data_IF_808109097268
#
_entry.id   IF_808109097268
#
_cell.length_a   1.000
_cell.length_b   1.000
_cell.length_c   1.000
_cell.angle_alpha   90.00
_cell.angle_beta   90.00
_cell.angle_gamma   90.00
#
_symmetry.space_group_name_H-M   'P 1'
#
loop_
_entity.id
_entity.type
_entity.pdbx_description
1 polymer ?
#
# COMPACT_ATOMS: atom_id res chain seq x y z
N UNK A 1 16.27 27.84 24.67
CA UNK A 1 15.22 28.39 23.66
C UNK A 1 15.35 27.11 22.55
N UNK A 2 14.49 25.94 22.26
CA UNK A 2 14.75 25.25 21.15
C UNK A 2 14.60 26.10 20.00
N UNK A 3 15.29 26.41 18.47
CA UNK A 3 15.34 26.65 17.64
C UNK A 3 14.44 25.80 16.50
N UNK A 4 12.70 25.92 16.67
CA UNK A 4 12.03 25.54 15.75
C UNK A 4 12.79 25.91 14.29
N UNK A 5 12.81 25.51 13.63
CA UNK A 5 13.74 26.00 11.99
C UNK A 5 12.42 25.94 11.47
N UNK A 6 11.41 26.81 10.95
CA UNK A 6 10.26 26.94 9.88
C UNK A 6 10.85 27.18 8.77
N UNK A 7 11.41 25.66 7.94
CA UNK A 7 11.55 25.62 6.60
C UNK A 7 10.34 25.93 5.73
N UNK A 8 9.30 26.36 6.13
CA UNK A 8 7.77 26.62 5.18
C UNK A 8 7.71 27.46 4.17
N UNK A 9 8.74 28.45 3.89
CA UNK A 9 8.30 29.24 2.92
C UNK A 9 8.93 29.34 1.37
N UNK A 10 8.61 28.33 0.86
CA UNK A 10 8.91 28.17 -0.62
C UNK A 10 8.95 27.17 -1.33
N UNK A 11 8.63 25.77 -0.89
CA UNK A 11 8.24 24.48 -1.47
C UNK A 11 6.92 24.31 -1.99
N UNK A 12 6.37 24.14 -3.05
CA UNK A 12 4.55 23.56 -3.20
C UNK A 12 4.40 22.35 -1.76
N UNK A 13 3.18 22.52 -1.70
CA UNK A 13 2.72 20.98 -0.65
C UNK A 13 2.18 20.21 -1.89
N UNK A 14 1.49 18.94 -1.57
CA UNK A 14 0.72 18.34 -2.15
C UNK A 14 0.36 16.91 -1.39
N UNK A 15 -1.04 16.92 -0.97
CA UNK A 15 -1.58 15.66 -0.90
C UNK A 15 -1.81 14.62 -1.55
N UNK A 16 -0.84 13.22 -1.48
CA UNK A 16 -1.30 12.11 -1.84
C UNK A 16 -1.85 10.78 -1.26
N UNK A 17 -2.88 9.85 -2.37
CA UNK A 17 -3.01 8.94 -1.96
C UNK A 17 -1.73 7.72 -1.81
N UNK A 18 -2.04 7.50 -0.87
CA UNK A 18 -0.99 5.87 -0.42
C UNK A 18 -0.70 4.87 -1.12
N UNK A 19 -0.27 4.47 -1.86
CA UNK A 19 -0.70 3.20 -2.54
C UNK A 19 0.93 2.05 -2.63
N UNK A 20 0.27 0.82 -1.65
CA UNK A 20 1.31 -0.06 -0.60
C UNK A 20 1.31 -0.66 -2.40
N UNK A 21 3.06 -0.86 -2.48
CA UNK A 21 3.81 -1.66 -3.33
C UNK A 21 4.17 -3.20 -2.92
N UNK A 22 3.14 -3.75 -3.35
CA UNK A 22 3.10 -5.46 -3.11
C UNK A 22 4.09 -6.59 -4.26
N UNK A 23 4.91 -7.07 -3.73
CA UNK A 23 5.63 -7.73 -4.32
C UNK A 23 5.55 -9.56 -4.20
N UNK A 24 5.68 -10.30 -4.82
CA UNK A 24 5.41 -11.82 -4.58
C UNK A 24 3.60 -12.19 -5.08
N UNK A 25 3.55 -13.10 -4.27
CA UNK A 25 2.31 -13.88 -4.53
C UNK A 25 2.41 -14.82 -2.77
N UNK A 26 0.78 -14.55 -2.53
CA UNK A 26 0.49 -15.73 -1.49
C UNK A 26 0.33 -17.22 -1.33
N UNK A 27 0.87 -17.54 -0.42
CA UNK A 27 0.66 -19.56 -0.42
C UNK A 27 0.14 -19.75 -1.49
N UNK A 28 -0.11 -21.06 -2.16
CA UNK A 28 -0.96 -21.64 -3.19
C UNK A 28 -2.49 -21.78 -2.44
N UNK A 29 -3.44 -21.59 -3.17
CA UNK A 29 -4.29 -21.95 -2.02
C UNK A 29 -5.18 -20.53 -1.32
N UNK A 30 -4.06 -19.57 -1.75
CA UNK A 30 -4.83 -17.76 -0.92
C UNK A 30 -4.90 -16.58 -2.12
N UNK A 31 -5.29 -15.99 -1.82
CA UNK A 31 -5.47 -14.63 -2.32
C UNK A 31 -5.62 -13.27 -1.75
N UNK A 32 -5.04 -12.28 -1.92
CA UNK A 32 -5.18 -10.92 -1.24
C UNK A 32 -6.47 -10.59 -1.57
N UNK A 33 -7.11 -10.70 -0.56
CA UNK A 33 -8.53 -9.98 -0.16
C UNK A 33 -8.98 -8.51 -0.16
N UNK A 34 -7.60 -7.78 0.27
CA UNK A 34 -7.97 -6.59 0.85
C UNK A 34 -6.66 -6.06 1.21
N UNK A 35 -6.34 -4.69 0.76
CA UNK A 35 -5.13 -4.07 1.19
C UNK A 35 -5.69 -3.00 1.87
N UNK A 36 -5.16 -2.34 3.39
CA UNK A 36 -5.73 -1.03 3.73
C UNK A 36 -4.08 -0.53 4.24
N UNK A 37 -3.88 0.88 3.66
CA UNK A 37 -2.96 1.60 4.78
C UNK A 37 -3.40 2.76 5.47
N UNK A 38 -2.27 2.81 6.42
CA UNK A 38 -3.30 3.87 7.77
C UNK A 38 -1.93 4.83 8.03
N UNK A 39 -1.81 5.98 7.48
CA UNK A 39 -3.09 6.61 7.07
C UNK A 39 -3.30 6.55 4.98
N UNK A 40 -4.00 6.83 4.56
CA UNK A 40 -4.60 6.45 3.30
C UNK A 40 -3.92 7.35 2.26
N UNK A 41 -3.37 8.61 2.66
CA UNK A 41 -3.35 10.12 2.01
C UNK A 41 -2.02 10.48 3.34
N UNK A 42 -0.67 11.29 2.30
CA UNK A 42 0.08 11.53 3.08
C UNK A 42 0.44 12.95 2.43
N UNK A 43 0.69 14.11 3.13
CA UNK A 43 0.90 15.54 2.45
C UNK A 43 2.49 15.48 2.32
N UNK A 44 3.36 15.35 1.69
CA UNK A 44 4.67 15.62 0.87
C UNK A 44 4.80 17.25 0.28
N UNK A 45 5.99 17.32 0.62
CA UNK A 45 6.57 19.13 0.28
C UNK A 45 7.86 18.68 -0.97
N UNK A 46 8.40 19.80 -2.04
CA UNK A 46 9.62 19.35 -2.30
C UNK A 46 9.43 20.72 -3.60
N UNK A 47 10.42 19.75 -4.54
CA UNK A 47 10.65 20.97 -6.06
C UNK A 47 9.35 20.45 -6.55
N UNK A 48 8.77 21.70 -6.75
CA UNK A 48 7.37 21.97 -7.98
C UNK A 48 7.62 21.04 -9.35
N UNK A 49 8.93 20.50 -9.79
CA UNK A 49 9.02 19.72 -11.03
C UNK A 49 8.46 18.21 -10.59
N UNK A 50 8.95 17.90 -9.29
CA UNK A 50 8.91 16.25 -8.94
C UNK A 50 7.75 15.97 -8.35
N UNK A 51 7.16 17.02 -7.57
CA UNK A 51 6.00 16.72 -6.64
C UNK A 51 4.84 16.39 -8.01
N UNK A 52 4.92 17.91 -8.65
CA UNK A 52 3.70 17.75 -9.74
C UNK A 52 3.76 16.71 -10.60
N UNK A 53 4.62 16.20 -11.20
CA UNK A 53 4.52 14.68 -11.33
C UNK A 53 4.38 13.41 -10.99
N UNK A 54 3.79 13.12 -9.63
CA UNK A 54 3.40 12.76 -8.57
C UNK A 54 2.15 12.69 -8.50
N UNK A 55 1.53 11.63 -8.85
CA UNK A 55 -0.88 11.24 -8.48
C UNK A 55 -0.12 10.69 -7.25
N UNK A 56 0.21 9.46 -6.68
CA UNK A 56 0.09 8.75 -5.63
C UNK A 56 1.43 8.08 -5.29
N UNK A 57 1.79 8.16 -3.91
CA UNK A 57 3.15 7.75 -2.84
C UNK A 57 2.85 6.57 -2.97
N UNK A 58 3.71 5.10 -3.39
CA UNK A 58 4.38 4.19 -3.28
C UNK A 58 4.64 4.05 -1.86
N UNK A 59 4.70 3.04 -1.20
CA UNK A 59 5.32 1.96 -0.17
C UNK A 59 6.38 1.90 -1.04
N UNK A 60 7.71 1.50 0.04
CA UNK A 60 8.80 0.46 -0.28
C UNK A 60 7.83 -0.93 -0.76
N UNK A 61 8.89 -1.82 -1.43
CA UNK A 61 8.20 -3.34 -1.36
C UNK A 61 7.69 -3.86 -0.32
N UNK A 62 6.65 -4.35 -0.52
CA UNK A 62 5.87 -5.21 0.86
C UNK A 62 6.23 -7.16 -0.30
N UNK A 63 7.34 -8.02 0.70
CA UNK A 63 6.80 -8.68 0.36
C UNK A 63 5.44 -9.84 0.85
N UNK A 64 5.00 -10.08 0.37
CA UNK A 64 3.93 -11.32 0.86
C UNK A 64 3.98 -12.85 -0.04
N UNK A 65 5.52 -12.86 0.10
CA UNK A 65 5.65 -14.49 -0.81
C UNK A 65 5.03 -15.57 0.17
N UNK A 66 4.42 -16.48 -0.20
CA UNK A 66 3.95 -17.69 0.86
C UNK A 66 2.99 -17.10 2.17
N UNK A 67 2.72 -16.03 2.20
CA UNK A 67 1.60 -15.56 3.26
C UNK A 67 0.64 -16.34 3.32
N UNK A 68 -0.22 -17.27 4.17
CA UNK A 68 -0.88 -17.62 4.88
C UNK A 68 -1.91 -17.10 5.52
N UNK A 69 -1.70 -15.98 5.96
CA UNK A 69 -2.66 -15.34 7.26
C UNK A 69 -2.41 -13.52 7.04
N UNK A 70 -3.00 -12.63 7.61
CA UNK A 70 -2.92 -11.28 7.59
C UNK A 70 -1.30 -11.09 7.96
N UNK A 71 -0.94 -9.49 6.67
CA UNK A 71 0.55 -9.62 7.59
C UNK A 71 -0.21 -7.65 7.39
N UNK A 72 0.42 -7.27 8.94
CA UNK A 72 0.83 -6.21 9.14
C UNK A 72 1.47 -5.42 9.39
N UNK A 73 2.39 -4.43 8.44
CA UNK A 73 3.56 -3.73 8.84
C UNK A 73 3.55 -2.45 8.40
N UNK A 74 5.08 -1.98 9.08
CA UNK A 74 5.00 -0.24 8.72
C UNK A 74 5.88 -0.02 8.23
N UNK A 75 5.66 0.68 7.17
CA UNK A 75 6.58 0.67 6.22
C UNK A 75 6.61 2.70 5.68
N UNK A 76 7.89 2.94 5.64
CA UNK A 76 8.00 3.94 4.95
C UNK A 76 7.76 4.37 3.79
N UNK A 77 7.31 5.28 2.91
CA UNK A 77 6.96 5.64 1.59
C UNK A 77 8.10 5.91 1.03
N UNK A 78 7.73 5.33 -0.49
CA UNK A 78 8.86 5.58 -1.61
C UNK A 78 9.40 6.39 -1.83
N UNK A 79 9.90 8.04 -1.30
CA UNK A 79 10.39 9.10 -2.00
C UNK A 79 11.24 9.37 -2.26
N UNK A 80 11.20 9.88 -3.47
CA UNK A 80 12.54 10.38 -4.37
C UNK A 80 13.55 11.53 -2.99
N UNK A 81 14.83 11.75 -4.15
CA UNK A 81 15.85 12.45 -3.71
C UNK A 81 14.90 14.00 -3.48
N UNK A 82 15.45 15.00 -2.52
CA UNK A 82 14.31 16.33 -2.60
C UNK A 82 12.70 16.35 -2.61
N UNK A 83 12.26 15.19 -2.39
CA UNK A 83 10.92 15.41 -1.52
C UNK A 83 11.08 14.92 0.18
N UNK A 84 10.04 15.60 0.91
CA UNK A 84 9.97 15.21 1.78
C UNK A 84 8.24 15.20 2.31
N UNK A 85 8.10 14.60 3.57
CA UNK A 85 6.83 14.41 4.41
C UNK A 85 7.11 16.06 5.38
N UNK A 86 5.44 16.15 5.18
CA UNK A 86 5.03 17.95 5.60
C UNK A 86 5.09 17.55 7.33
N UNK A 87 6.03 17.94 8.21
CA UNK A 87 5.42 17.99 9.51
C UNK A 87 4.39 18.28 10.26
N UNK A 88 4.54 17.03 11.24
CA UNK A 88 2.68 16.74 11.68
C UNK A 88 2.41 15.27 10.54
N UNK A 89 2.91 14.98 9.72
CA UNK A 89 2.24 14.14 9.63
C UNK A 89 3.11 12.52 9.63
N UNK A 90 2.82 11.31 9.39
CA UNK A 90 3.40 10.24 9.99
C UNK A 90 4.23 9.58 8.93
N UNK A 91 5.68 9.87 9.64
CA UNK A 91 6.62 9.03 8.43
C UNK A 91 6.68 7.46 7.58
N UNK A 92 5.83 6.29 9.04
CA UNK A 92 5.57 5.56 8.85
C UNK A 92 4.00 4.90 8.30
N UNK A 93 3.56 4.45 7.31
CA UNK A 93 2.06 3.82 6.79
C UNK A 93 2.07 2.44 7.51
N UNK A 94 0.92 2.29 8.34
CA UNK A 94 0.79 1.10 8.57
C UNK A 94 -0.14 0.32 7.26
N UNK A 95 0.44 -0.93 6.72
CA UNK A 95 -0.05 -1.23 6.00
C UNK A 95 -0.42 -2.85 5.98
N UNK A 96 -2.01 -2.71 5.97
CA UNK A 96 -2.62 -4.30 6.57
C UNK A 96 -2.97 -4.92 5.10
N UNK A 97 -1.91 -6.40 5.03
CA UNK A 97 -2.50 -7.07 3.91
C UNK A 97 -3.72 -8.78 4.02
N UNK A 98 -4.38 -8.19 3.87
CA UNK A 98 -5.42 -9.66 4.22
C UNK A 98 -5.79 -10.54 3.19
N UNK A 99 -5.21 -12.14 3.30
CA UNK A 99 -5.45 -12.80 2.86
C UNK A 99 -6.62 -13.67 3.14
N UNK A 100 -7.16 -14.41 1.85
CA UNK A 100 -8.05 -15.70 2.56
C UNK A 100 -8.04 -16.72 1.61
N UNK A 101 -8.64 -17.65 2.06
CA UNK A 101 -7.76 -19.23 1.66
C UNK A 101 -9.11 -19.49 -0.14
N UNK A 102 -8.45 -19.58 -0.85
CA UNK A 102 -9.65 -20.21 -2.32
C UNK A 102 -10.29 -21.71 -1.96
N UNK A 103 -11.64 -21.36 -1.65
CA UNK A 103 -12.78 -22.43 -1.54
C UNK A 103 -13.07 -23.10 -3.04
N UNK A 104 -12.31 -23.90 -3.68
CA UNK A 104 -13.07 -24.27 -4.81
C UNK A 104 -13.83 -25.25 -4.92
N UNK A 105 -14.68 -24.50 -5.43
CA UNK A 105 -16.36 -25.51 -4.92
C UNK A 105 -16.33 -26.55 -6.81
N UNK A 106 -15.98 -27.93 -6.79
CA UNK A 106 -15.91 -28.62 -7.21
C UNK A 106 -17.20 -28.63 -7.59
N UNK A 107 -17.60 -28.77 -8.84
CA UNK A 107 -19.48 -28.79 -9.21
C UNK A 107 -19.24 -30.03 -9.73
N UNK A 108 -19.51 -31.22 -9.07
CA UNK A 108 -20.16 -32.20 -9.70
C UNK A 108 -21.14 -32.60 -10.39
N UNK A 109 -21.16 -32.46 -11.88
CA UNK A 109 -22.34 -32.36 -12.57
C UNK A 109 -22.78 -34.12 -12.84
N UNK A 110 -23.13 -34.58 -11.95
CA UNK A 110 -23.47 -36.12 -12.49
C UNK A 110 -24.66 -35.94 -13.32
N UNK A 111 -24.76 -35.69 -14.19
CA UNK A 111 -25.92 -36.12 -14.94
C UNK A 111 -26.61 -37.46 -15.66
N UNK A 112 -27.21 -38.09 -14.50
CA UNK A 112 -28.27 -39.43 -14.62
C UNK A 112 -28.98 -39.25 -15.79
N UNK A 113 -28.81 -39.70 -17.17
CA UNK A 113 -29.61 -39.74 -17.92
C UNK A 113 -30.10 -41.47 -18.69
N UNK A 114 -30.95 -41.97 -17.80
CA UNK A 114 -31.42 -43.37 -18.12
C UNK A 114 -32.47 -42.65 -19.36
N UNK A 115 -31.56 -43.12 -20.36
CA UNK A 115 -32.72 -43.89 -21.48
C UNK A 115 -33.80 -45.47 -22.06
N UNK A 116 -34.70 -45.07 -22.24
CA UNK A 116 -35.71 -46.23 -21.96
C UNK A 116 -35.54 -46.93 -22.94
#
# INVERSE_FOLDING_TARGET
>A
MEVSISLTRGYPEKQLTVKPKIIGKPAPGYYISEILSNPDEIKIFGNYSKINNIEFLETIPIDVSGITKTLSVKVPPALEEELNIVEGEVELIEVTIQVKEVIIQKIHKSGVGVGF
#
